data_IF_672468609294
#
_entry.id   IF_672468609294
#
_cell.length_a   1.000
_cell.length_b   1.000
_cell.length_c   1.000
_cell.angle_alpha   90.00
_cell.angle_beta   90.00
_cell.angle_gamma   90.00
#
_symmetry.space_group_name_H-M   'P 1'
#
loop_
_entity.id
_entity.type
_entity.pdbx_description
1 polymer ?
#
# COMPACT_ATOMS: atom_id res chain seq x y z
N UNK A 1 -5.22 15.47 -10.50
CA UNK A 1 -5.11 15.06 -9.38
C UNK A 1 -6.28 15.18 -8.73
N UNK A 2 -6.86 13.99 -8.72
CA UNK A 2 -8.57 14.04 -8.20
C UNK A 2 -8.37 15.15 -6.52
N UNK A 3 -9.09 15.76 -6.41
CA UNK A 3 -9.21 16.62 -5.49
C UNK A 3 -10.01 16.20 -4.28
N UNK A 4 -10.05 14.89 -4.25
CA UNK A 4 -10.82 13.67 -3.25
C UNK A 4 -9.63 13.01 -3.08
N UNK A 5 -8.12 12.75 -3.55
CA UNK A 5 -7.49 11.40 -2.80
C UNK A 5 -6.91 11.65 -1.79
N UNK A 6 -7.04 10.67 -1.28
CA UNK A 6 -6.64 10.51 0.46
C UNK A 6 -5.37 9.41 0.20
N UNK A 7 -4.25 9.72 1.15
CA UNK A 7 -3.22 8.35 1.21
C UNK A 7 -3.82 7.68 2.26
N UNK A 8 -3.53 6.24 1.83
CA UNK A 8 -3.78 5.18 2.58
C UNK A 8 -2.99 3.89 2.87
N UNK A 9 -2.98 3.58 3.47
CA UNK A 9 -2.19 2.28 3.69
C UNK A 9 -2.50 0.83 2.67
N UNK A 10 -2.26 0.31 2.19
CA UNK A 10 -2.15 -0.93 1.08
C UNK A 10 -0.94 -1.90 1.48
N UNK A 11 -2.01 -2.95 0.92
CA UNK A 11 -1.45 -4.57 1.58
C UNK A 11 -1.06 -4.92 0.62
N UNK A 12 0.03 -5.82 -0.64
CA UNK A 12 -0.10 -6.60 -1.51
C UNK A 12 -0.35 -8.06 -1.08
N UNK A 13 -1.35 -8.32 -1.08
CA UNK A 13 -2.06 -9.56 -0.91
C UNK A 13 -0.97 -10.88 -1.80
N UNK A 14 -1.00 -10.61 -3.15
CA UNK A 14 -0.12 -11.93 -4.09
C UNK A 14 0.53 -10.85 -5.08
N UNK A 15 1.32 -11.49 -5.49
CA UNK A 15 2.23 -10.86 -6.96
C UNK A 15 1.87 -11.64 -7.93
N UNK A 16 1.68 -11.55 -8.81
CA UNK A 16 1.75 -12.22 -10.54
C UNK A 16 2.88 -11.61 -10.83
N UNK A 17 3.33 -12.24 -11.91
CA UNK A 17 4.36 -12.09 -13.23
C UNK A 17 4.24 -10.35 -13.26
N UNK A 18 3.07 -9.95 -14.03
CA UNK A 18 2.41 -8.85 -14.45
C UNK A 18 1.41 -7.93 -13.73
N UNK A 19 0.54 -8.80 -12.68
CA UNK A 19 -0.36 -8.29 -11.85
C UNK A 19 -0.01 -8.33 -10.27
N UNK A 20 -0.06 -7.72 -9.55
CA UNK A 20 -0.48 -7.57 -7.91
C UNK A 20 -1.80 -7.62 -7.69
N UNK A 21 -2.11 -8.24 -6.78
CA UNK A 21 -3.30 -7.74 -6.27
C UNK A 21 -3.07 -7.51 -4.89
N UNK A 22 -3.77 -5.91 -4.46
CA UNK A 22 -3.32 -4.88 -3.50
C UNK A 22 -4.52 -5.00 -2.49
N UNK A 23 -4.77 -5.25 -0.88
CA UNK A 23 -5.83 -4.71 -0.47
C UNK A 23 -5.49 -3.34 0.17
N UNK A 24 -6.93 -2.52 0.41
CA UNK A 24 -7.22 -1.33 0.82
C UNK A 24 -8.10 -1.51 2.18
N UNK A 25 -7.61 -1.43 3.37
CA UNK A 25 -8.58 -2.03 4.41
C UNK A 25 -9.17 -0.94 4.71
N UNK A 26 -8.84 0.63 4.26
CA UNK A 26 -9.71 1.74 4.66
C UNK A 26 -10.67 2.06 3.64
N UNK A 27 -11.23 1.12 2.74
CA UNK A 27 -12.17 1.21 1.72
C UNK A 27 -13.96 0.95 2.49
N UNK A 28 -14.45 1.93 3.00
CA UNK A 28 -15.67 1.79 3.71
C UNK A 28 -16.10 0.96 4.73
N UNK A 29 -14.92 1.13 5.46
CA UNK A 29 -15.24 0.38 7.19
C UNK A 29 -14.86 -1.31 6.75
N UNK A 30 -14.40 -1.23 5.37
CA UNK A 30 -14.19 -3.05 5.09
C UNK A 30 -12.83 -3.26 4.32
N UNK A 31 -12.87 -4.29 3.27
CA UNK A 31 -11.40 -4.16 2.18
C UNK A 31 -11.98 -4.39 1.12
N UNK A 32 -11.19 -3.38 -0.09
CA UNK A 32 -11.28 -3.98 -1.80
C UNK A 32 -9.78 -4.74 -1.52
N UNK A 33 -9.72 -4.89 -2.64
CA UNK A 33 -8.78 -5.65 -3.26
C UNK A 33 -8.60 -4.99 -4.84
N UNK A 34 -7.85 -4.05 -4.96
CA UNK A 34 -7.04 -3.71 -6.50
C UNK A 34 -6.15 -4.35 -6.86
N UNK A 35 -6.27 -4.21 -8.71
CA UNK A 35 -4.91 -4.50 -9.44
C UNK A 35 -3.36 -3.67 -9.80
N UNK A 36 -2.83 -3.72 -9.31
CA UNK A 36 -1.71 -2.97 -9.76
C UNK A 36 -0.43 -3.40 -10.60
N UNK A 37 0.00 -2.97 -11.41
CA UNK A 37 1.11 -3.73 -12.15
C UNK A 37 2.38 -3.63 -11.47
N UNK A 38 2.47 -4.83 -11.22
CA UNK A 38 3.92 -5.65 -10.31
C UNK A 38 5.03 -4.89 -10.64
N UNK A 39 5.39 -4.74 -11.76
CA UNK A 39 6.81 -3.90 -12.19
C UNK A 39 6.95 -2.57 -10.88
N UNK A 40 5.33 -1.89 -11.03
CA UNK A 40 5.77 -0.70 -10.32
C UNK A 40 5.76 -0.68 -8.84
N UNK A 41 5.16 -1.84 -8.53
CA UNK A 41 5.17 -2.46 -6.78
C UNK A 41 6.77 -2.71 -6.64
N UNK A 42 7.24 -3.34 -7.41
CA UNK A 42 8.93 -4.12 -7.10
C UNK A 42 9.51 -2.24 -7.29
N UNK A 43 9.43 -1.29 -8.13
CA UNK A 43 10.02 -0.61 -8.54
C UNK A 43 10.18 0.54 -6.80
N UNK A 44 8.82 0.52 -6.96
CA UNK A 44 8.18 1.86 -5.21
C UNK A 44 8.87 1.11 -3.87
N UNK A 45 8.54 -0.03 -4.04
CA UNK A 45 9.47 -1.15 -2.63
C UNK A 45 10.75 -1.54 -2.50
N UNK A 46 11.41 -1.36 -3.52
CA UNK A 46 12.70 -2.06 -3.67
C UNK A 46 12.97 -3.66 -3.67
N UNK A 47 11.70 -3.83 -3.64
CA UNK A 47 11.56 -5.48 -3.53
C UNK A 47 11.56 -6.06 -4.93
N UNK A 48 11.80 -7.67 -4.84
CA UNK A 48 11.11 -8.21 -5.50
C UNK A 48 10.12 -9.09 -5.64
N UNK A 49 9.77 -9.63 -6.91
CA UNK A 49 8.24 -9.74 -6.98
C UNK A 49 8.14 -11.19 -5.52
N UNK A 50 8.60 -11.96 -5.73
CA UNK A 50 8.63 -12.95 -4.69
C UNK A 50 8.54 -12.58 -2.90
N UNK A 51 8.89 -11.34 -2.75
CA UNK A 51 9.12 -10.51 -1.28
C UNK A 51 7.62 -9.35 -1.14
N UNK A 52 7.27 -9.20 -2.31
CA UNK A 52 6.12 -8.37 -2.57
C UNK A 52 4.80 -8.70 -1.74
N UNK A 53 4.17 -10.15 -1.55
CA UNK A 53 3.13 -10.51 -1.06
C UNK A 53 3.53 -10.28 0.87
N UNK A 54 2.38 -9.71 1.21
CA UNK A 54 2.65 -9.15 2.64
C UNK A 54 3.31 -7.96 3.11
N UNK A 55 3.89 -7.62 1.90
CA UNK A 55 4.65 -5.65 1.88
C UNK A 55 2.98 -5.03 1.80
N UNK A 56 3.58 -4.03 3.14
CA UNK A 56 2.55 -2.88 3.29
C UNK A 56 3.12 -1.26 2.47
N UNK A 57 2.85 -0.58 1.67
CA UNK A 57 2.76 0.40 1.12
C UNK A 57 1.47 1.45 1.54
N UNK A 58 1.61 2.84 0.63
CA UNK A 58 1.17 3.78 1.19
C UNK A 58 0.40 3.91 -0.68
N UNK A 59 -0.73 4.22 -0.79
CA UNK A 59 -1.18 4.56 -2.21
C UNK A 59 -2.10 6.17 -1.77
N UNK A 60 -2.27 7.00 -2.99
CA UNK A 60 -3.85 7.61 -2.69
C UNK A 60 -4.72 7.25 -4.05
N UNK A 61 -5.73 7.45 -3.09
CA UNK A 61 -7.05 6.61 -3.25
C UNK A 61 -8.15 7.99 -2.92
N UNK A 62 -9.28 7.96 -3.92
CA UNK A 62 -10.60 8.14 -3.58
C UNK A 62 -11.26 7.12 -2.52
N UNK A 63 -11.29 7.39 -1.35
CA UNK A 63 -11.56 6.44 -0.48
C UNK A 63 -13.54 6.95 -0.29
N UNK A 64 -13.89 7.66 -0.90
CA UNK A 64 -15.41 7.85 -1.42
C UNK A 64 -15.71 7.35 -2.59
N UNK A 65 -15.19 6.44 -3.17
CA UNK A 65 -15.57 6.12 -4.12
C UNK A 65 -16.10 4.97 -3.98
N UNK A 66 -17.95 4.84 -4.33
CA UNK A 66 -18.62 3.46 -4.57
C UNK A 66 -18.03 2.41 -5.28
N UNK A 67 -17.47 2.33 -6.91
CA UNK A 67 -16.93 1.76 -7.03
C UNK A 67 -15.34 1.32 -7.61
N UNK A 68 -15.20 0.35 -6.79
CA UNK A 68 -13.29 -0.20 -7.28
C UNK A 68 -13.00 0.30 -8.32
N UNK A 69 -13.69 0.89 -9.36
CA UNK A 69 -12.87 1.67 -10.77
C UNK A 69 -12.38 3.12 -10.42
N UNK A 70 -13.38 3.62 -9.60
CA UNK A 70 -13.30 5.03 -9.26
C UNK A 70 -12.18 5.20 -8.19
N UNK A 71 -11.13 4.62 -7.56
CA UNK A 71 -10.63 4.10 -6.72
C UNK A 71 -9.31 5.30 -6.91
N UNK A 72 -9.25 5.21 -8.31
CA UNK A 72 -8.29 5.61 -8.78
C UNK A 72 -6.72 5.66 -8.32
N UNK A 73 -6.41 4.88 -7.79
CA UNK A 73 -4.79 4.84 -7.50
C UNK A 73 -3.34 5.16 -7.94
N UNK A 74 -3.00 5.97 -7.01
CA UNK A 74 -1.85 6.68 -7.63
C UNK A 74 -0.75 7.26 -6.62
N UNK A 75 0.45 6.81 -7.03
CA UNK A 75 1.55 7.92 -6.42
C UNK A 75 1.71 7.03 -4.94
N UNK A 76 1.74 5.25 -5.59
CA UNK A 76 2.52 4.54 -5.03
C UNK A 76 3.62 4.81 -4.14
N UNK A 77 3.87 4.26 -2.34
CA UNK A 77 4.97 4.59 -2.33
C UNK A 77 5.21 3.70 -1.23
N UNK A 78 7.34 2.72 -1.10
CA UNK A 78 7.11 1.72 -0.54
C UNK A 78 7.13 2.21 1.09
N UNK A 79 7.16 1.06 2.14
CA UNK A 79 6.98 1.49 3.64
C UNK A 79 8.18 2.56 3.49
N UNK A 80 7.28 3.65 4.53
CA UNK A 80 8.14 4.77 5.03
C UNK A 80 9.37 4.13 5.73
N UNK A 81 10.12 4.10 5.53
CA UNK A 81 11.18 3.86 6.74
C UNK A 81 11.05 4.92 8.10
N UNK A 82 10.70 4.20 8.65
CA UNK A 82 10.68 5.06 9.80
C UNK A 82 11.90 5.80 10.40
N UNK A 83 11.80 6.97 10.93
CA UNK A 83 13.31 7.24 11.41
C UNK A 83 13.72 6.58 12.47
N UNK A 84 15.26 6.48 12.27
CA UNK A 84 15.68 5.29 13.09
C UNK A 84 15.59 5.79 14.65
N UNK A 85 15.20 6.43 14.91
CA UNK A 85 14.43 7.30 16.65
C UNK A 85 13.56 6.36 17.00
N UNK A 86 12.67 5.51 16.48
CA UNK A 86 11.25 4.67 16.72
C UNK A 86 11.82 3.67 17.17
N UNK A 87 13.33 2.93 16.53
CA UNK A 87 13.40 1.43 17.36
C UNK A 87 14.38 1.60 18.22
N UNK A 88 15.02 2.85 18.82
CA UNK A 88 15.70 2.66 20.14
C UNK A 88 15.16 2.99 21.44
N UNK A 89 13.99 2.96 21.92
CA UNK A 89 12.77 2.63 23.21
C UNK A 89 13.14 1.19 23.47
N UNK A 90 14.27 1.00 23.88
CA UNK A 90 14.42 0.00 25.21
C UNK A 90 13.31 0.15 25.94
N UNK A 91 12.60 -1.12 26.38
CA UNK A 91 11.54 -1.05 27.47
C UNK A 91 12.02 -0.73 28.52
N UNK A 92 11.57 0.14 29.04
CA UNK A 92 12.16 0.52 30.62
C UNK A 92 12.34 -0.74 31.47
N UNK A 93 13.37 -1.11 32.23
CA UNK A 93 13.44 -2.09 33.55
C UNK A 93 12.39 -2.00 34.40
N UNK A 94 11.78 -3.53 34.85
CA UNK A 94 11.17 -3.26 36.09
C UNK A 94 11.99 -2.84 37.01
#
# INVERSE_FOLDING_TARGET
MDPNAQRTEAVVVRAGTYTAHVSLPAWHNGAVTITAPTSVLCEVTGRTRAELPGASLTVAVCLDAVLDTDLHPHDWAGPRALPPEASAAEPPPF
#
